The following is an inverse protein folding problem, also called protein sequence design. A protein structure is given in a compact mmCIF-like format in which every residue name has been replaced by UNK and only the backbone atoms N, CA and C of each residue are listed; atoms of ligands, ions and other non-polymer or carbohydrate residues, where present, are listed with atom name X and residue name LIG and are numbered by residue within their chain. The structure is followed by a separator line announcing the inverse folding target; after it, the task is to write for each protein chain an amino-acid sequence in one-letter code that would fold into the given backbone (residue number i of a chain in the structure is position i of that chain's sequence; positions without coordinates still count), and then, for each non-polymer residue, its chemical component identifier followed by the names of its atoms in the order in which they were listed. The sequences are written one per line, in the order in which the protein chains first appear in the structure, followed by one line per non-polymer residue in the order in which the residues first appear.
data_IF_334784871872
#
_entry.id   IF_334784871872
#
_cell.length_a   1.000
_cell.length_b   1.000
_cell.length_c   1.000
_cell.angle_alpha   90.00
_cell.angle_beta   90.00
_cell.angle_gamma   90.00
#
_symmetry.space_group_name_H-M   'P 1'
#
loop_
_entity.id
_entity.type
_entity.pdbx_description
1 polymer ?
#
# COMPACT_ATOMS: atom_id res chain seq x y z
N UNK A 1 -4.67 5.48 27.14
CA UNK A 1 -5.55 5.07 25.67
C UNK A 1 -5.04 3.71 25.41
N UNK A 2 -5.64 2.68 25.57
CA UNK A 2 -5.70 1.27 25.20
C UNK A 2 -6.44 0.88 23.52
N UNK A 3 -5.50 0.66 23.25
CA UNK A 3 -6.12 0.17 21.38
C UNK A 3 -5.97 -1.66 20.65
N UNK A 4 -7.17 -2.06 20.87
CA UNK A 4 -7.05 -3.35 20.69
C UNK A 4 -6.75 -3.79 19.29
N UNK A 5 -5.98 -4.06 18.63
CA UNK A 5 -5.65 -4.08 17.01
C UNK A 5 -5.65 -6.24 16.81
N UNK A 6 -6.85 -5.90 15.61
CA UNK A 6 -7.41 -7.59 15.09
C UNK A 6 -6.21 -7.45 14.03
N UNK A 7 -5.48 -8.57 13.86
CA UNK A 7 -4.51 -8.24 12.68
C UNK A 7 -4.10 -9.97 12.42
N UNK A 8 -4.69 -10.87 11.47
CA UNK A 8 -4.58 -11.91 10.36
C UNK A 8 -3.11 -11.66 10.28
N UNK A 9 -2.75 -10.28 9.31
CA UNK A 9 -1.78 -10.37 8.51
C UNK A 9 -0.19 -10.60 9.29
N UNK A 10 -0.46 -9.87 11.01
CA UNK A 10 0.90 -9.40 11.26
C UNK A 10 2.19 -10.30 11.42
N UNK A 11 1.46 -11.74 11.28
CA UNK A 11 2.82 -12.70 11.53
C UNK A 11 3.27 -12.83 9.84
N UNK A 12 2.80 -12.31 9.00
CA UNK A 12 2.76 -12.59 7.47
C UNK A 12 3.91 -11.11 6.95
N UNK A 13 4.32 -10.16 7.10
CA UNK A 13 4.39 -8.91 6.81
C UNK A 13 5.25 -8.08 7.80
N UNK A 14 6.30 -7.55 7.62
CA UNK A 14 7.15 -7.11 8.13
C UNK A 14 6.69 -5.36 8.95
N UNK A 15 5.88 -5.06 7.36
CA UNK A 15 5.18 -3.49 7.37
C UNK A 15 4.15 -3.43 8.74
N UNK A 16 3.06 -4.57 9.41
CA UNK A 16 2.26 -4.17 10.24
C UNK A 16 3.26 -4.04 11.36
N UNK A 17 4.84 -4.96 11.37
CA UNK A 17 5.15 -5.06 12.70
C UNK A 17 5.92 -3.53 12.99
N UNK A 18 6.20 -3.31 11.98
CA UNK A 18 7.38 -1.67 11.74
C UNK A 18 6.11 -0.20 12.26
N UNK A 19 4.57 -0.30 11.78
CA UNK A 19 3.95 -0.11 12.06
C UNK A 19 3.61 -0.04 13.53
N UNK A 20 3.24 -1.13 14.25
CA UNK A 20 2.94 -1.19 15.72
C UNK A 20 4.19 -0.62 16.39
N UNK A 21 5.60 -0.91 15.73
CA UNK A 21 6.82 -0.17 16.80
C UNK A 21 6.34 1.74 16.71
N UNK A 22 6.54 2.15 15.64
CA UNK A 22 6.68 3.46 15.26
C UNK A 22 5.19 4.32 16.54
N UNK A 23 4.10 3.26 16.04
CA UNK A 23 2.53 3.26 16.79
C UNK A 23 2.54 3.59 18.49
N UNK A 24 3.34 2.99 18.57
CA UNK A 24 3.19 2.38 20.22
C UNK A 24 4.34 4.08 20.61
N UNK A 25 4.96 4.56 19.43
CA UNK A 25 5.64 6.24 20.39
C UNK A 25 4.16 7.38 20.38
N UNK A 26 3.20 6.78 19.86
CA UNK A 26 2.35 7.94 19.61
C UNK A 26 1.09 7.50 20.18
N UNK A 27 1.03 6.15 20.51
CA UNK A 27 -0.24 5.44 21.88
C UNK A 27 0.03 4.34 21.96
N UNK A 28 1.09 4.38 23.16
CA UNK A 28 1.46 3.78 24.21
C UNK A 28 0.97 2.29 24.63
N UNK A 29 -0.25 2.21 24.68
CA UNK A 29 -0.68 0.68 24.84
C UNK A 29 -1.84 0.13 23.87
N UNK A 30 -0.89 -0.23 22.82
CA UNK A 30 -1.21 -1.32 22.05
C UNK A 30 -1.70 -2.71 22.11
N UNK A 31 -2.39 -3.35 22.49
CA UNK A 31 -2.53 -4.92 22.05
C UNK A 31 -2.93 -5.51 20.97
N UNK A 32 -2.09 -6.38 20.51
CA UNK A 32 -2.30 -7.13 19.02
C UNK A 32 -2.78 -8.56 19.19
N UNK A 33 -4.09 -8.79 19.06
CA UNK A 33 -4.29 -9.94 18.41
C UNK A 33 -4.11 -10.71 17.39
N UNK A 34 -3.06 -11.81 17.01
CA UNK A 34 -2.68 -12.14 15.48
C UNK A 34 -3.37 -13.38 15.43
N UNK A 35 -4.64 -13.75 14.89
CA UNK A 35 -4.60 -15.14 14.59
C UNK A 35 -4.16 -15.61 13.36
N UNK A 36 -3.47 -17.11 13.51
CA UNK A 36 -2.59 -17.30 12.75
C UNK A 36 -3.56 -18.69 12.13
N UNK A 37 -3.21 -19.49 11.55
CA UNK A 37 -3.33 -20.90 10.98
C UNK A 37 -2.42 -21.89 11.86
N UNK A 38 -2.84 -23.38 13.02
CA UNK A 38 -2.74 -23.91 13.19
C UNK A 38 -0.88 -24.41 12.73
N UNK A 39 -1.05 -24.34 11.40
CA UNK A 39 0.35 -25.07 10.68
C UNK A 39 1.54 -23.89 10.47
N UNK A 40 0.86 -22.75 11.11
CA UNK A 40 1.80 -21.77 11.29
C UNK A 40 2.68 -21.50 12.07
N UNK A 41 3.89 -21.25 11.56
CA UNK A 41 5.94 -21.89 12.07
C UNK A 41 5.73 -19.74 12.75
N UNK A 42 6.01 -19.92 14.00
CA UNK A 42 6.01 -18.70 14.42
C UNK A 42 7.96 -18.43 14.70
N UNK A 43 8.22 -17.57 13.80
CA UNK A 43 10.28 -17.87 13.67
C UNK A 43 10.78 -16.81 14.98
N UNK A 44 9.69 -15.77 15.24
CA UNK A 44 10.45 -14.70 16.01
C UNK A 44 9.37 -14.77 17.36
N UNK A 45 9.90 -14.24 17.85
CA UNK A 45 9.08 -14.37 19.53
C UNK A 45 8.58 -12.73 19.49
N UNK A 46 7.03 -12.62 19.47
CA UNK A 46 6.49 -11.71 19.50
C UNK A 46 6.49 -10.90 20.50
N UNK A 47 6.58 -9.56 20.66
CA UNK A 47 6.83 -8.45 21.51
C UNK A 47 5.65 -8.89 22.36
N UNK A 48 5.81 -8.43 23.74
CA UNK A 48 4.68 -8.58 24.86
C UNK A 48 3.68 -8.28 24.39
N UNK A 49 3.27 -7.40 23.85
CA UNK A 49 1.52 -7.03 23.72
C UNK A 49 0.94 -7.65 22.91
N UNK A 50 1.84 -8.68 21.92
CA UNK A 50 1.26 -9.49 20.89
C UNK A 50 0.57 -10.56 21.15
N UNK A 51 -0.15 -11.31 21.04
CA UNK A 51 -1.03 -12.42 21.51
C UNK A 51 -1.33 -12.82 19.83
N UNK A 52 -0.37 -13.81 19.75
CA UNK A 52 0.11 -14.91 18.41
C UNK A 52 -1.20 -16.21 19.03
N UNK A 53 -2.73 -16.03 18.33
CA UNK A 53 -3.22 -17.56 18.57
C UNK A 53 -3.82 -18.39 16.85
N UNK A 54 -2.98 -19.26 17.74
CA UNK A 54 -3.27 -20.63 16.60
C UNK A 54 -4.45 -21.22 16.68
N UNK A 55 -5.60 -20.61 15.77
CA UNK A 55 -7.25 -20.88 16.06
C UNK A 55 -7.82 -21.44 15.13
N UNK A 56 -6.94 -21.26 14.10
CA UNK A 56 -8.18 -22.20 12.86
C UNK A 56 -6.87 -22.98 12.24
N UNK A 57 -7.98 -23.92 10.98
CA UNK A 57 -6.88 -24.23 9.88
C UNK A 57 -6.80 -24.11 8.58
N UNK A 58 -5.99 -23.87 7.46
CA UNK A 58 -5.96 -23.45 6.34
C UNK A 58 -7.04 -24.03 5.48
N UNK A 59 -7.98 -25.27 5.82
CA UNK A 59 -9.08 -25.92 4.73
C UNK A 59 -10.38 -24.28 5.81
N UNK A 60 -10.13 -24.34 6.68
CA UNK A 60 -11.20 -23.38 7.00
C UNK A 60 -11.47 -21.98 6.23
N UNK A 61 -10.40 -21.46 5.65
CA UNK A 61 -10.41 -20.43 4.96
C UNK A 61 -11.31 -20.60 3.92
N UNK A 62 -12.28 -21.75 3.29
CA UNK A 62 -13.41 -22.00 2.59
C UNK A 62 -14.62 -21.73 3.07
N UNK A 63 -14.32 -21.74 4.64
CA UNK A 63 -15.99 -21.48 5.55
C UNK A 63 -15.68 -20.35 6.13
N UNK A 64 -15.94 -19.18 5.66
CA UNK A 64 -15.75 -18.01 6.14
C UNK A 64 -16.16 -17.54 7.38
N UNK A 65 -17.35 -17.82 7.06
CA UNK A 65 -18.05 -17.80 8.58
C UNK A 65 -17.57 -18.99 10.06
N UNK A 66 -17.31 -20.18 9.90
CA UNK A 66 -17.15 -20.73 10.65
C UNK A 66 -15.31 -20.62 11.00
N UNK A 67 -14.34 -19.84 10.21
CA UNK A 67 -13.14 -19.69 10.39
C UNK A 67 -13.58 -17.93 11.56
N UNK A 68 -14.43 -16.90 10.95
CA UNK A 68 -14.81 -15.91 11.72
C UNK A 68 -14.95 -16.50 13.31
N UNK A 69 -16.23 -17.50 13.47
CA UNK A 69 -16.49 -18.01 14.93
C UNK A 69 -15.18 -18.72 15.72
N UNK A 70 -14.36 -19.35 15.04
CA UNK A 70 -12.90 -19.70 15.59
C UNK A 70 -11.87 -18.49 16.06
N UNK A 71 -12.10 -17.91 15.45
CA UNK A 71 -11.29 -16.79 15.71
C UNK A 71 -12.11 -15.59 16.96
N UNK A 72 -13.39 -14.86 16.41
CA UNK A 72 -14.00 -14.59 17.43
C UNK A 72 -14.06 -14.88 19.00
N UNK A 73 -14.34 -16.54 18.92
CA UNK A 73 -14.02 -17.31 20.44
C UNK A 73 -12.52 -17.20 21.09
N UNK A 74 -11.68 -17.43 20.01
CA UNK A 74 -10.24 -17.32 20.70
C UNK A 74 -9.47 -15.81 20.92
N UNK A 75 -10.45 -14.74 20.35
CA UNK A 75 -9.86 -13.36 21.48
C UNK A 75 -10.78 -13.25 23.06
N UNK A 76 -12.07 -13.80 22.51
CA UNK A 76 -12.73 -13.89 24.00
C UNK A 76 -12.18 -14.73 25.17
N UNK A 77 -11.36 -16.03 24.55
CA UNK A 77 -10.62 -16.61 25.65
C UNK A 77 -8.83 -16.33 25.94
N UNK A 78 -8.49 -15.35 25.19
CA UNK A 78 -6.92 -15.48 25.27
C UNK A 78 -6.77 -13.58 25.89
N UNK A 79 -7.89 -12.66 25.61
CA UNK A 79 -7.69 -11.43 25.72
C UNK A 79 -8.90 -10.88 26.90
N UNK A 80 -7.81 -9.65 27.12
CA UNK A 80 -8.94 -8.69 28.42
C UNK A 80 -9.40 -7.86 27.44
N UNK A 81 -10.05 -7.46 26.83
CA UNK A 81 -10.58 -6.25 25.61
C UNK A 81 -11.63 -5.64 26.67
N UNK A 82 -12.42 -5.60 27.64
CA UNK A 82 -13.05 -5.01 27.97
C UNK A 82 -12.67 -3.55 28.37
N UNK A 83 -11.04 -3.52 28.76
CA UNK A 83 -10.23 -2.02 28.93
C UNK A 83 -9.79 -1.72 27.81
N UNK A 84 -10.16 -2.23 26.72
CA UNK A 84 -9.45 -1.81 25.60
C UNK A 84 -10.51 -0.38 25.20
N UNK A 85 -10.53 0.62 24.54
CA UNK A 85 -10.97 2.44 24.38
C UNK A 85 -11.28 1.84 22.86
N UNK A 86 -10.86 1.33 22.27
CA UNK A 86 -11.26 1.44 20.60
C UNK A 86 -10.92 -0.16 19.78
N UNK A 87 -11.21 -0.68 18.88
CA UNK A 87 -10.81 -2.11 18.33
C UNK A 87 -10.36 -1.62 16.83
N UNK A 88 -9.08 -1.89 16.54
CA UNK A 88 -8.74 -1.86 15.38
C UNK A 88 -8.67 -2.99 14.27
N UNK A 89 -9.59 -2.70 13.52
CA UNK A 89 -9.31 -4.18 12.48
C UNK A 89 -8.80 -3.68 11.44
N UNK A 90 -7.73 -4.58 10.52
CA UNK A 90 -6.79 -4.07 9.59
C UNK A 90 -7.44 -4.51 8.32
N UNK A 91 -8.30 -5.50 8.50
CA UNK A 91 -9.00 -5.39 7.08
C UNK A 91 -10.43 -5.80 7.29
N UNK A 92 -11.68 -5.59 6.54
CA UNK A 92 -12.83 -5.28 6.50
C UNK A 92 -13.24 -6.96 6.91
N UNK A 93 -13.05 -7.78 5.84
CA UNK A 93 -13.88 -9.43 6.67
C UNK A 93 -13.27 -10.37 6.93
N UNK A 94 -11.83 -9.95 7.31
CA UNK A 94 -11.10 -11.48 8.56
C UNK A 94 -10.95 -10.88 9.82
N UNK A 95 -10.60 -9.28 9.90
CA UNK A 95 -10.62 -8.72 11.05
C UNK A 95 -11.55 -8.16 11.45
N UNK A 96 -12.51 -7.15 10.56
CA UNK A 96 -13.74 -6.13 11.15
C UNK A 96 -15.05 -6.80 11.31
N UNK A 97 -14.73 -8.05 10.34
CA UNK A 97 -15.88 -8.95 11.25
C UNK A 97 -16.33 -9.14 12.67
N UNK A 98 -14.45 -9.85 13.47
CA UNK A 98 -14.64 -10.07 14.65
C UNK A 98 -14.85 -8.74 15.19
N UNK A 99 -14.06 -7.51 14.84
CA UNK A 99 -14.30 -6.33 15.19
C UNK A 99 -15.60 -5.85 15.57
N UNK A 100 -16.22 -5.66 14.51
CA UNK A 100 -17.53 -5.91 14.64
C UNK A 100 -19.02 -6.71 15.55
N UNK A 101 -18.35 -7.72 16.05
CA UNK A 101 -19.51 -8.68 16.76
C UNK A 101 -18.60 -7.92 18.43
N UNK A 102 -17.19 -7.92 18.65
CA UNK A 102 -17.22 -7.21 20.08
C UNK A 102 -17.36 -6.08 19.85
N UNK A 103 -17.45 -5.57 19.20
CA UNK A 103 -18.31 -3.85 19.38
C UNK A 103 -19.64 -3.84 19.76
N UNK A 104 -20.71 -5.09 19.13
CA UNK A 104 -22.19 -4.75 19.40
C UNK A 104 -22.27 -5.40 20.56
N UNK A 105 -21.19 -6.73 21.13
CA UNK A 105 -21.22 -6.76 22.65
C UNK A 105 -20.69 -6.41 23.75
N UNK A 106 -19.13 -5.60 23.24
CA UNK A 106 -19.10 -4.74 24.99
C UNK A 106 -19.51 -3.26 24.53
N UNK A 107 -19.93 -2.60 23.73
CA UNK A 107 -20.08 -1.34 23.57
C UNK A 107 -18.80 -0.75 23.31
N UNK A 108 -17.77 -1.31 22.57
CA UNK A 108 -16.47 -0.57 22.28
C UNK A 108 -16.38 -0.05 20.96
N UNK A 109 -16.09 1.10 20.48
CA UNK A 109 -16.14 1.79 19.22
C UNK A 109 -14.87 1.00 18.17
N UNK A 110 -15.19 0.94 16.52
CA UNK A 110 -14.13 0.01 16.05
C UNK A 110 -13.94 1.27 14.53
N UNK A 111 -12.48 0.77 14.20
CA UNK A 111 -12.00 1.19 13.41
C UNK A 111 -11.80 -0.10 12.40
N UNK A 112 -11.79 0.40 10.82
CA UNK A 112 -11.52 -0.90 10.08
C UNK A 112 -11.16 -0.02 8.89
N UNK A 113 -9.73 -0.92 8.15
CA UNK A 113 -9.01 -0.47 7.39
C UNK A 113 -9.60 -1.42 6.19
N UNK A 114 -9.33 -1.02 4.94
CA UNK A 114 -9.69 -1.86 3.68
C UNK A 114 -8.63 -2.07 3.49
N UNK A 115 -7.97 -3.25 3.02
CA UNK A 115 -6.79 -3.51 1.99
C UNK A 115 -7.39 -4.64 0.23
N UNK A 116 -5.99 -4.80 -0.02
CA UNK A 116 -5.95 -5.30 -1.52
C UNK A 116 -6.77 -6.55 -1.13
N UNK A 117 -6.99 -7.94 -0.47
CA UNK A 117 -7.79 -8.63 -0.03
C UNK A 117 -9.09 -8.51 -0.22
N UNK A 118 -9.80 -7.23 0.87
CA UNK A 118 -11.07 -7.27 0.70
C UNK A 118 -11.46 -6.57 -0.60
N UNK A 119 -11.33 -5.81 -1.53
CA UNK A 119 -11.49 -5.11 -2.26
C UNK A 119 -11.45 -6.64 -3.89
N UNK A 120 -10.05 -6.94 -3.88
CA UNK A 120 -9.88 -7.51 -4.74
C UNK A 120 -10.34 -9.13 -5.09
N UNK A 121 -10.64 -9.64 -3.72
CA UNK A 121 -10.85 -10.87 -3.76
C UNK A 121 -12.81 -11.25 -2.69
N UNK A 122 -12.67 -10.10 -1.87
CA UNK A 122 -14.19 -10.21 -1.04
C UNK A 122 -14.99 -10.00 -1.81
N UNK A 123 -15.34 -8.43 -1.78
CA UNK A 123 -16.12 -8.00 -2.74
C UNK A 123 -15.95 -8.00 -4.07
N UNK A 124 -15.27 -8.03 -5.38
CA UNK A 124 -14.81 -8.63 -6.34
C UNK A 124 -15.36 -9.84 -6.83
N UNK A 125 -15.01 -11.10 -6.33
CA UNK A 125 -15.64 -12.56 -5.99
C UNK A 125 -16.23 -13.09 -5.35
N UNK A 126 -16.18 -12.70 -4.21
CA UNK A 126 -17.17 -13.20 -3.02
C UNK A 126 -18.80 -12.72 -2.92
N UNK A 127 -19.29 -11.91 -3.87
CA UNK A 127 -20.28 -11.51 -3.91
C UNK A 127 -21.12 -11.91 -2.83
N UNK A 128 -21.62 -12.75 -2.35
CA UNK A 128 -22.33 -13.30 -1.01
C UNK A 128 -22.26 -12.73 0.14
N UNK A 129 -21.13 -12.23 0.44
CA UNK A 129 -20.49 -11.80 1.60
C UNK A 129 -20.44 -10.53 1.08
N UNK A 130 -20.49 -9.71 0.26
CA UNK A 130 -20.87 -8.25 -0.30
C UNK A 130 -22.12 -7.14 0.99
N UNK A 131 -23.25 -8.11 1.51
CA UNK A 131 -23.99 -7.61 2.53
C UNK A 131 -23.50 -7.89 3.78
N UNK A 132 -22.11 -8.52 4.28
CA UNK A 132 -21.66 -8.68 5.52
C UNK A 132 -20.46 -7.82 5.47
N UNK A 133 -19.82 -7.48 4.20
CA UNK A 133 -18.73 -6.04 4.19
C UNK A 133 -19.57 -4.76 4.45
N UNK A 134 -21.04 -4.35 3.46
CA UNK A 134 -21.05 -3.23 4.21
C UNK A 134 -21.94 -3.24 5.34
N UNK A 135 -22.49 -4.17 5.97
CA UNK A 135 -22.83 -3.78 7.33
C UNK A 135 -21.77 -3.50 8.51
N UNK A 136 -20.43 -4.59 7.88
CA UNK A 136 -19.18 -4.11 8.41
C UNK A 136 -18.93 -2.43 8.60
N UNK A 137 -18.88 -1.98 7.21
CA UNK A 137 -18.38 -0.63 7.00
C UNK A 137 -19.65 0.02 7.77
N UNK A 138 -20.80 0.16 8.05
CA UNK A 138 -21.65 0.93 8.13
C UNK A 138 -21.77 1.17 9.68
N UNK A 139 -21.22 0.01 10.58
CA UNK A 139 -21.04 -0.13 12.11
C UNK A 139 -20.10 0.62 12.48
N UNK A 140 -18.72 0.82 11.89
CA UNK A 140 -17.70 0.86 11.93
C UNK A 140 -17.59 2.67 12.19
N UNK A 141 -16.91 3.55 12.89
CA UNK A 141 -16.39 4.24 13.68
C UNK A 141 -16.53 5.42 12.55
N UNK A 142 -15.11 4.27 11.65
CA UNK A 142 -14.36 5.20 11.18
C UNK A 142 -13.90 3.78 9.85
N UNK A 143 -13.51 4.33 8.40
CA UNK A 143 -13.06 3.39 7.74
C UNK A 143 -11.82 4.07 7.05
N UNK A 144 -10.66 3.27 7.26
CA UNK A 144 -8.94 3.66 6.53
C UNK A 144 -9.24 3.12 5.57
N UNK A 145 -8.72 3.86 4.36
CA UNK A 145 -8.29 3.83 2.88
C UNK A 145 -6.73 4.03 2.65
N UNK A 146 -6.07 3.41 1.89
CA UNK A 146 -4.74 3.77 1.29
C UNK A 146 -4.68 4.82 0.84
N UNK A 147 -6.07 5.17 -0.01
CA UNK A 147 -5.97 5.86 -1.24
C UNK A 147 -7.10 6.67 -1.82
N UNK A 148 -7.67 7.40 -2.32
CA UNK A 148 -8.78 7.96 -2.61
C UNK A 148 -9.37 7.02 -4.27
N UNK A 149 -8.37 6.73 -5.18
CA UNK A 149 -8.42 5.63 -5.90
C UNK A 149 -9.58 4.17 -5.04
N UNK A 150 -8.97 3.71 -4.70
CA UNK A 150 -9.41 2.64 -4.08
C UNK A 150 -10.50 2.90 -2.78
N UNK A 151 -10.61 3.55 -2.31
CA UNK A 151 -12.58 4.29 -1.96
C UNK A 151 -12.91 4.55 -3.12
N UNK A 152 -13.05 5.31 -4.05
CA UNK A 152 -13.60 5.50 -5.17
C UNK A 152 -14.34 4.18 -5.76
N UNK A 153 -13.32 3.52 -5.95
CA UNK A 153 -13.41 1.95 -6.26
C UNK A 153 -14.46 1.72 -5.82
N UNK A 154 -14.00 1.22 -4.24
CA UNK A 154 -15.13 0.69 -2.96
C UNK A 154 -16.84 1.02 -3.64
N UNK A 155 -16.46 2.13 -3.18
CA UNK A 155 -18.01 3.12 -3.08
C UNK A 155 -18.55 2.94 -4.11
N UNK A 156 -18.03 3.12 -5.51
CA UNK A 156 -18.74 3.13 -6.88
C UNK A 156 -19.50 1.28 -7.36
N UNK A 157 -18.20 0.62 -7.02
CA UNK A 157 -18.35 -0.89 -7.86
C UNK A 157 -19.38 -1.59 -6.39
N UNK A 158 -19.38 -1.71 -5.35
CA UNK A 158 -19.51 -2.37 -4.30
C UNK A 158 -19.92 -1.91 -3.54
N UNK A 159 -20.37 -0.29 -3.39
CA UNK A 159 -21.23 -0.79 -2.27
C UNK A 159 -22.67 0.50 -2.42
N UNK A 160 -23.86 -0.30 -2.37
CA UNK A 160 -25.38 0.54 -2.70
C UNK A 160 -25.06 1.81 -2.64
N UNK A 161 -25.93 2.51 -3.48
CA UNK A 161 -25.75 3.77 -3.11
C UNK A 161 -26.37 4.86 -2.61
N UNK A 162 -27.40 4.36 -1.97
CA UNK A 162 -28.28 5.01 -0.46
C UNK A 162 -27.13 4.53 0.90
N UNK A 163 -25.73 3.57 0.81
CA UNK A 163 -25.18 3.77 1.90
C UNK A 163 -23.73 4.57 1.80
N UNK A 164 -23.47 5.44 -0.01
CA UNK A 164 -22.25 5.64 0.02
C UNK A 164 -21.69 6.85 0.67
N UNK A 165 -22.85 7.66 0.71
CA UNK A 165 -23.14 8.92 1.40
C UNK A 165 -22.28 8.75 2.95
N UNK A 166 -23.21 7.46 3.21
CA UNK A 166 -22.78 7.35 5.17
C UNK A 166 -21.41 7.19 4.76
N UNK A 167 -20.68 6.07 4.50
CA UNK A 167 -19.28 5.24 4.66
C UNK A 167 -18.60 6.59 4.05
N UNK A 168 -18.41 7.70 3.11
CA UNK A 168 -17.93 8.85 2.75
C UNK A 168 -17.48 9.46 4.11
N UNK A 169 -18.34 9.94 4.16
CA UNK A 169 -18.30 10.71 5.50
C UNK A 169 -17.58 10.09 6.79
N UNK A 170 -17.13 9.02 6.95
CA UNK A 170 -16.66 8.66 8.12
C UNK A 170 -15.50 7.90 7.32
N UNK A 171 -14.95 7.98 6.29
CA UNK A 171 -13.74 7.88 5.52
C UNK A 171 -12.92 8.56 5.82
N UNK A 172 -10.87 8.16 6.07
CA UNK A 172 -10.11 8.89 6.38
C UNK A 172 -8.92 8.24 5.38
N UNK A 173 -8.54 8.55 5.01
CA UNK A 173 -7.29 8.25 3.61
C UNK A 173 -5.64 8.59 4.74
N UNK A 174 -5.78 7.62 5.06
CA UNK A 174 -4.23 7.15 5.52
C UNK A 174 -3.26 5.93 5.13
N UNK A 175 -2.15 6.61 4.28
CA UNK A 175 -1.53 5.46 3.60
C UNK A 175 -0.65 4.96 4.14
N UNK A 176 0.39 3.69 3.91
CA UNK A 176 0.88 3.13 4.21
C UNK A 176 2.33 3.92 4.57
N UNK A 177 3.16 3.44 5.23
CA UNK A 177 4.73 4.08 5.92
C UNK A 177 5.53 3.42 5.26
N UNK A 178 7.01 3.78 4.74
CA UNK A 178 8.06 3.15 4.11
C UNK A 178 8.78 2.82 5.27
N UNK A 179 10.02 2.14 4.73
CA UNK A 179 11.07 1.79 6.11
C UNK A 179 12.02 3.11 6.44
N UNK A 180 12.32 3.03 7.41
CA UNK A 180 13.07 4.21 7.73
C UNK A 180 14.48 4.28 7.29
N UNK A 181 14.75 3.37 6.99
CA UNK A 181 16.21 3.24 5.68
C UNK A 181 16.17 4.14 4.78
N UNK A 182 14.76 4.34 4.04
CA UNK A 182 15.09 5.16 2.57
C UNK A 182 14.95 6.70 3.07
N UNK A 183 14.86 6.93 4.41
CA UNK A 183 14.88 8.90 5.27
C UNK A 183 16.06 8.62 5.59
N UNK A 184 16.63 7.28 6.11
CA UNK A 184 18.32 7.67 6.52
C UNK A 184 19.04 7.82 6.07
N UNK A 185 18.84 7.68 4.22
CA UNK A 185 19.22 7.38 3.00
C UNK A 185 18.92 8.13 1.83
N UNK A 186 18.45 9.48 2.43
CA UNK A 186 17.53 10.16 1.78
C UNK A 186 18.28 10.84 0.19
N UNK A 187 18.08 10.94 -1.09
CA UNK A 187 19.00 11.22 -2.00
C UNK A 187 19.31 12.70 -1.89
N UNK A 188 20.18 13.10 -2.35
CA UNK A 188 20.45 14.82 -2.66
C UNK A 188 19.95 15.62 -4.04
N UNK A 189 19.16 17.04 -3.75
CA UNK A 189 18.78 17.30 -4.53
C UNK A 189 19.62 17.92 -5.85
N UNK A 190 21.27 18.16 -5.22
CA UNK A 190 22.02 18.33 -6.69
C UNK A 190 22.04 17.20 -7.31
N UNK A 191 21.99 15.79 -6.93
CA UNK A 191 21.80 15.25 -7.95
C UNK A 191 20.57 15.22 -8.89
N UNK A 192 19.97 15.59 -8.85
CA UNK A 192 18.42 16.18 -9.60
C UNK A 192 19.02 16.97 -10.71
N UNK A 193 19.70 18.25 -10.40
CA UNK A 193 20.42 18.82 -11.48
C UNK A 193 20.96 18.33 -12.32
N UNK A 194 22.06 17.43 -12.03
CA UNK A 194 22.90 16.84 -12.42
C UNK A 194 21.88 16.04 -13.61
N UNK A 195 21.15 15.06 -13.57
CA UNK A 195 20.55 14.08 -14.15
C UNK A 195 19.72 15.31 -15.59
N UNK A 196 19.33 16.11 -14.79
CA UNK A 196 18.65 17.47 -15.34
C UNK A 196 19.03 17.53 -16.41
N UNK A 197 20.42 17.98 -16.70
CA UNK A 197 21.26 18.28 -17.83
C UNK A 197 21.32 16.90 -18.86
N UNK A 198 21.73 16.06 -18.06
CA UNK A 198 21.61 14.58 -18.74
C UNK A 198 20.28 14.37 -19.80
N UNK A 199 19.01 15.07 -19.19
CA UNK A 199 17.96 14.66 -20.01
C UNK A 199 17.21 15.72 -20.45
N UNK A 200 18.19 16.94 -20.92
CA UNK A 200 17.88 17.99 -22.13
C UNK A 200 19.03 17.60 -23.16
N UNK A 201 20.42 16.40 -22.91
CA UNK A 201 20.44 15.40 -23.86
C UNK A 201 19.90 14.67 -24.48
N UNK A 202 18.61 14.10 -24.50
CA UNK A 202 17.69 13.06 -24.42
C UNK A 202 18.15 11.81 -24.19
N UNK A 203 19.39 11.57 -23.16
CA UNK A 203 19.57 10.62 -22.74
C UNK A 203 18.63 10.35 -20.70
N UNK A 204 17.80 9.19 -21.05
CA UNK A 204 17.01 8.80 -19.68
C UNK A 204 17.14 7.70 -19.13
N UNK A 205 17.49 7.25 -18.10
CA UNK A 205 17.73 5.94 -17.25
C UNK A 205 16.05 5.64 -16.46
N UNK A 206 15.51 5.05 -16.79
CA UNK A 206 14.07 4.58 -16.54
C UNK A 206 14.39 3.78 -15.60
N UNK A 207 13.56 3.10 -14.56
CA UNK A 207 13.24 2.40 -13.32
C UNK A 207 12.38 1.78 -13.01
N UNK A 208 12.34 0.25 -13.17
CA UNK A 208 11.11 -0.71 -12.57
C UNK A 208 11.47 -1.20 -11.13
N UNK A 209 10.60 -1.63 -10.16
CA UNK A 209 11.26 -2.18 -9.13
C UNK A 209 10.05 -2.87 -8.58
N UNK A 210 9.46 -3.85 -8.95
CA UNK A 210 8.85 -4.74 -8.03
C UNK A 210 8.52 -6.30 -8.76
N UNK A 211 8.06 -7.11 -8.00
CA UNK A 211 7.43 -8.37 -9.03
C UNK A 211 7.16 -8.41 -10.43
N UNK A 212 8.11 -9.12 -11.63
CA UNK A 212 7.82 -8.91 -12.86
C UNK A 212 6.37 -10.06 -13.11
N UNK A 213 5.06 -9.39 -13.46
CA UNK A 213 4.02 -10.43 -13.92
C UNK A 213 3.10 -9.25 -14.30
N UNK A 214 1.91 -9.92 -14.78
CA UNK A 214 0.98 -9.07 -15.69
C UNK A 214 0.44 -7.68 -14.56
N UNK A 215 0.10 -8.60 -13.18
CA UNK A 215 -0.32 -7.17 -12.52
C UNK A 215 0.60 -6.05 -12.66
N UNK A 216 1.54 -6.08 -12.33
CA UNK A 216 3.00 -4.88 -12.36
C UNK A 216 2.86 -4.41 -13.84
N UNK A 217 2.66 -4.83 -14.91
CA UNK A 217 2.17 -4.77 -16.31
C UNK A 217 3.59 -3.85 -16.89
N UNK A 218 4.85 -4.52 -16.54
CA UNK A 218 6.48 -3.75 -16.79
C UNK A 218 5.79 -4.00 -19.12
N UNK A 219 5.66 -4.72 -18.96
CA UNK A 219 5.44 -4.93 -20.87
C UNK A 219 5.40 -3.40 -21.49
N UNK A 220 3.96 -2.97 -20.79
CA UNK A 220 3.35 -1.72 -21.58
C UNK A 220 4.08 -0.45 -21.07
N UNK A 221 5.00 -0.64 -19.75
CA UNK A 221 6.53 0.44 -19.69
C UNK A 221 7.75 0.10 -21.03
N UNK A 222 7.83 -0.89 -21.29
CA UNK A 222 8.85 -1.02 -22.38
C UNK A 222 8.48 -0.59 -23.63
N UNK A 223 6.80 -0.75 -23.81
CA UNK A 223 6.75 -0.48 -25.24
C UNK A 223 6.57 0.75 -24.70
N UNK A 224 5.93 1.58 -23.78
CA UNK A 224 6.62 3.30 -23.82
C UNK A 224 8.15 3.53 -24.07
N UNK A 225 9.17 2.96 -23.73
CA UNK A 225 10.95 2.99 -23.64
C UNK A 225 10.76 2.98 -25.56
N UNK A 226 10.33 2.00 -25.75
CA UNK A 226 10.35 1.61 -27.06
C UNK A 226 9.50 2.95 -28.51
N UNK A 227 8.50 3.46 -27.79
CA UNK A 227 8.49 4.87 -28.07
C UNK A 227 9.03 5.66 -28.13
N UNK A 228 9.38 6.11 -26.92
CA UNK A 228 10.80 7.27 -26.28
C UNK A 228 11.88 6.88 -27.49
N UNK A 229 12.32 6.17 -27.68
CA UNK A 229 13.60 5.54 -28.48
C UNK A 229 13.16 6.06 -30.03
N UNK A 230 12.02 5.76 -30.66
CA UNK A 230 11.90 5.76 -31.97
C UNK A 230 11.60 7.65 -31.71
N UNK A 231 10.65 8.19 -31.09
CA UNK A 231 11.10 9.70 -30.72
C UNK A 231 12.53 10.36 -30.77
N UNK A 232 13.58 9.89 -30.94
CA UNK A 232 15.14 10.33 -30.43
C UNK A 232 15.72 10.00 -29.00
N UNK A 233 14.91 9.32 -28.43
CA UNK A 233 15.45 9.38 -26.96
C UNK A 233 16.86 8.37 -26.75
N UNK A 234 17.97 8.26 -26.59
CA UNK A 234 18.16 7.13 -25.73
C UNK A 234 18.40 6.97 -24.18
N UNK A 235 17.24 5.84 -24.11
CA UNK A 235 16.88 5.05 -22.92
C UNK A 235 17.52 3.59 -22.49
N UNK A 236 17.78 3.99 -21.01
CA UNK A 236 18.02 3.00 -20.49
C UNK A 236 17.21 2.73 -19.77
N UNK A 237 16.67 1.16 -19.21
CA UNK A 237 15.59 0.66 -18.49
C UNK A 237 15.87 -0.16 -17.55
N UNK A 238 16.08 0.18 -16.48
CA UNK A 238 16.89 -0.69 -15.25
C UNK A 238 15.38 -1.48 -14.74
N UNK A 239 15.25 -2.63 -15.17
CA UNK A 239 13.98 -3.99 -14.32
C UNK A 239 14.23 -4.82 -12.95
N UNK A 240 14.00 -3.80 -11.89
CA UNK A 240 14.18 -4.66 -10.86
C UNK A 240 13.87 -5.85 -10.04
N UNK A 241 13.61 -6.72 -10.05
CA UNK A 241 12.33 -7.68 -9.22
C UNK A 241 12.82 -9.39 -9.11
N UNK A 242 11.52 -10.04 -9.10
CA UNK A 242 11.30 -11.86 -9.19
C UNK A 242 10.57 -11.72 -10.25
N UNK A 243 11.08 -12.86 -11.58
CA UNK A 243 10.34 -13.08 -12.59
C UNK A 243 9.60 -14.01 -12.04
N UNK A 244 8.06 -14.11 -12.22
CA UNK A 244 7.15 -15.02 -12.00
C UNK A 244 6.11 -15.19 -13.22
N UNK A 245 5.89 -14.45 -14.17
CA UNK A 245 5.09 -14.52 -15.46
C UNK A 245 6.16 -14.54 -16.53
N UNK A 246 5.70 -15.60 -17.22
CA UNK A 246 6.51 -15.98 -18.70
C UNK A 246 6.36 -15.01 -19.83
N UNK A 247 5.24 -14.73 -19.98
CA UNK A 247 5.05 -13.27 -21.09
C UNK A 247 5.66 -11.82 -20.26
N UNK A 248 5.34 -11.47 -19.42
CA UNK A 248 6.47 -10.51 -18.88
C UNK A 248 8.03 -11.07 -18.79
N UNK A 249 7.98 -11.84 -18.47
CA UNK A 249 9.70 -11.87 -18.74
C UNK A 249 10.13 -12.31 -19.96
N UNK A 250 10.19 -12.45 -21.11
CA UNK A 250 9.79 -12.66 -22.06
C UNK A 250 10.51 -11.00 -22.91
N UNK A 251 9.77 -9.93 -22.74
CA UNK A 251 9.44 -8.76 -23.17
C UNK A 251 10.93 -8.15 -22.41
N UNK A 252 10.88 -8.53 -20.86
CA UNK A 252 12.20 -7.78 -20.66
C UNK A 252 13.57 -8.57 -21.11
N UNK A 253 13.58 -9.92 -21.53
CA UNK A 253 15.06 -10.42 -21.87
C UNK A 253 15.12 -9.73 -23.42
N UNK A 254 14.33 -10.03 -24.16
CA UNK A 254 14.18 -9.52 -25.47
C UNK A 254 14.67 -8.42 -25.76
N UNK A 255 14.45 -7.23 -25.16
CA UNK A 255 14.86 -6.07 -25.88
C UNK A 255 16.57 -5.26 -24.69
N UNK A 256 17.31 -4.81 -25.63
CA UNK A 256 18.96 -4.43 -25.72
C UNK A 256 19.00 -3.72 -24.78
N UNK A 257 17.59 -2.56 -24.61
CA UNK A 257 17.84 -1.37 -23.48
C UNK A 257 17.27 -1.63 -22.22
N UNK A 258 16.89 -3.04 -21.97
CA UNK A 258 16.25 -3.59 -20.22
C UNK A 258 17.31 -3.94 -20.36
N UNK A 259 17.87 -3.64 -18.80
CA UNK A 259 18.69 -4.24 -17.66
C UNK A 259 18.18 -4.63 -16.69
N UNK A 260 18.27 -6.20 -16.72
CA UNK A 260 17.48 -7.08 -15.60
C UNK A 260 18.25 -7.32 -14.68
N UNK A 261 17.36 -6.78 -13.17
CA UNK A 261 18.10 -7.48 -12.06
C UNK A 261 17.72 -7.98 -11.13
N UNK A 262 17.93 -9.64 -10.53
CA UNK A 262 17.24 -10.19 -9.46
C UNK A 262 16.76 -9.12 -8.65
N UNK A 263 15.54 -9.79 -7.53
CA UNK A 263 16.14 -9.10 -6.55
C UNK A 263 17.15 -8.51 -5.34
N UNK A 264 16.99 -7.28 -5.12
CA UNK A 264 18.36 -6.33 -4.31
C UNK A 264 17.82 -6.30 -3.10
N UNK A 265 18.33 -6.41 -2.24
CA UNK A 265 18.77 -5.45 -0.94
C UNK A 265 18.12 -4.05 -0.97
N UNK A 266 17.94 -3.55 -0.01
CA UNK A 266 18.21 -2.06 -0.07
C UNK A 266 19.05 -1.49 -0.27
N UNK A 267 20.28 -2.03 0.01
CA UNK A 267 21.81 -1.33 -0.13
C UNK A 267 21.60 -1.27 -1.67
N UNK A 268 21.80 -2.46 -2.25
CA UNK A 268 21.64 -2.33 -4.07
C UNK A 268 20.77 -1.59 -4.36
N UNK A 269 19.30 -1.57 -3.73
CA UNK A 269 18.63 -1.19 -4.66
C UNK A 269 18.69 0.49 -4.66
N UNK A 270 19.11 1.28 -3.34
CA UNK A 270 19.18 2.69 -3.43
C UNK A 270 20.45 3.23 -4.29
N UNK A 271 21.40 2.51 -4.53
CA UNK A 271 21.95 2.84 -5.55
C UNK A 271 21.55 3.16 -7.25
N UNK A 272 20.76 1.68 -7.54
CA UNK A 272 20.14 1.57 -8.37
C UNK A 272 18.73 2.42 -9.25
N UNK A 273 18.92 3.22 -7.52
CA UNK A 273 17.55 4.31 -7.70
C UNK A 273 18.04 5.49 -8.13
N UNK A 274 19.59 5.92 -7.38
CA UNK A 274 20.29 7.12 -7.78
C UNK A 274 20.83 7.35 -8.95
N UNK A 275 21.20 5.96 -9.51
CA UNK A 275 21.72 6.21 -11.27
C UNK A 275 20.33 6.47 -12.14
N UNK A 276 19.22 6.29 -11.77
CA UNK A 276 18.05 6.75 -12.37
C UNK A 276 17.88 7.22 -12.56
N UNK A 277 16.45 8.35 -13.15
CA UNK A 277 15.95 9.42 -13.75
C UNK A 277 14.52 9.32 -13.22
N UNK A 278 13.80 8.51 -13.22
CA UNK A 278 12.51 8.56 -13.49
C UNK A 278 11.77 6.64 -13.39
N UNK A 279 11.30 6.59 -11.85
CA UNK A 279 10.33 5.45 -11.96
C UNK A 279 8.79 5.42 -12.54
N UNK A 280 8.86 4.06 -13.28
CA UNK A 280 7.71 3.66 -14.17
C UNK A 280 7.06 2.65 -13.85
N UNK A 281 6.13 2.33 -13.21
CA UNK A 281 5.14 0.70 -12.85
C UNK A 281 3.78 1.06 -13.09
N UNK A 282 3.37 1.43 -14.39
CA UNK A 282 1.76 1.43 -14.29
C UNK A 282 1.56 0.12 -14.38
N UNK A 283 0.87 -0.06 -13.17
CA UNK A 283 0.72 -1.40 -12.42
C UNK A 283 -1.19 -1.74 -12.98
N UNK A 284 -1.14 -2.76 -13.26
CA UNK A 284 -2.97 -3.15 -13.71
C UNK A 284 -4.08 -3.09 -12.29
N UNK A 285 -3.26 -3.57 -11.16
CA UNK A 285 -3.87 -3.07 -9.69
C UNK A 285 -2.35 -3.07 -9.11
N UNK A 286 -3.08 -2.16 -8.37
CA UNK A 286 -1.68 -1.34 -7.26
C UNK A 286 -2.58 -0.82 -6.26
N UNK A 287 -2.58 -1.80 -4.62
CA UNK A 287 -2.62 -1.27 -3.87
C UNK A 287 -2.42 0.03 -3.08
N UNK A 288 -1.37 0.25 -3.08
CA UNK A 288 -0.41 1.64 -2.51
C UNK A 288 0.65 1.64 -3.33
N UNK A 289 1.55 0.73 -3.52
CA UNK A 289 2.72 0.95 -4.46
C UNK A 289 4.01 1.46 -3.67
N UNK A 290 4.42 0.50 -2.01
CA UNK A 290 5.62 1.54 -1.55
C UNK A 290 7.13 1.90 -2.19
N UNK A 291 6.96 1.24 -3.57
CA UNK A 291 8.25 1.11 -4.35
C UNK A 291 8.31 2.58 -4.70
N UNK A 292 7.30 3.26 -5.21
CA UNK A 292 6.70 4.66 -5.23
C UNK A 292 7.59 5.63 -4.37
N UNK A 293 7.19 5.51 -3.20
CA UNK A 293 7.51 6.68 -2.12
C UNK A 293 8.86 6.14 -1.69
N UNK A 294 9.53 5.22 -1.64
CA UNK A 294 10.77 4.79 -1.98
C UNK A 294 11.78 5.47 -3.07
N UNK A 295 11.35 5.87 -4.63
CA UNK A 295 11.55 6.04 -5.24
C UNK A 295 11.66 7.74 -5.25
N UNK A 296 10.98 8.15 -4.56
CA UNK A 296 10.98 9.63 -4.11
C UNK A 296 11.36 9.97 -2.90
N UNK A 297 12.01 9.47 -2.06
CA UNK A 297 13.02 9.82 -1.02
C UNK A 297 14.37 9.70 -1.85
N UNK A 298 14.20 9.21 -3.15
CA UNK A 298 15.22 9.61 -3.84
C UNK A 298 15.68 10.33 -5.24
N UNK A 299 14.48 11.14 -5.16
CA UNK A 299 14.49 12.37 -6.33
C UNK A 299 13.97 11.74 -7.51
N UNK A 300 13.72 10.76 -7.56
CA UNK A 300 12.77 10.01 -8.64
C UNK A 300 11.16 10.51 -8.96
N UNK A 301 10.91 11.15 -9.99
CA UNK A 301 10.01 11.56 -10.55
C UNK A 301 9.30 9.97 -10.90
N UNK A 302 7.79 9.83 -10.25
CA UNK A 302 7.05 8.37 -11.12
C UNK A 302 5.55 8.31 -11.81
N UNK A 303 5.85 7.56 -12.69
CA UNK A 303 4.39 6.89 -13.36
C UNK A 303 3.79 6.14 -12.20
N UNK A 304 2.66 6.19 -12.76
CA UNK A 304 1.54 5.73 -11.92
C UNK A 304 0.19 5.44 -12.20
N UNK A 305 -0.43 4.18 -12.48
CA UNK A 305 -1.60 3.88 -12.74
C UNK A 305 -3.00 4.90 -12.32
N UNK A 306 -3.67 5.37 -13.07
CA UNK A 306 -4.75 6.11 -12.64
C UNK A 306 -5.64 5.16 -12.43
N UNK A 307 -6.96 5.77 -11.11
CA UNK A 307 -7.47 5.21 -10.13
C UNK A 307 -7.10 4.03 -9.49
N UNK A 308 -5.76 3.80 -9.17
CA UNK A 308 -5.17 2.63 -8.10
C UNK A 308 -4.61 3.31 -7.40
N UNK A 309 -3.73 2.47 -6.49
CA UNK A 309 -3.33 3.17 -4.50
C UNK A 309 -2.39 3.82 -5.00
N UNK A 310 -1.86 4.30 -6.16
CA UNK A 310 -0.59 5.86 -5.72
C UNK A 310 -1.78 6.40 -5.98
N UNK A 311 -2.57 6.76 -6.93
CA UNK A 311 -3.11 7.68 -7.70
C UNK A 311 -4.41 8.95 -6.48
N UNK A 312 -3.90 10.31 -7.22
CA UNK A 312 -4.46 11.02 -6.06
C UNK A 312 -3.61 11.22 -4.08
N UNK A 313 -2.60 10.39 -4.58
CA UNK A 313 -1.85 10.42 -3.30
C UNK A 313 -1.12 12.61 -3.28
N UNK A 314 -1.00 12.79 -4.82
CA UNK A 314 -0.66 14.25 -4.85
C UNK A 314 -0.92 14.68 -6.25
N UNK A 315 -1.29 15.45 -6.70
CA UNK A 315 -1.46 16.15 -8.14
C UNK A 315 -0.65 15.76 -9.06
N UNK A 316 -1.08 15.58 -10.07
CA UNK A 316 -0.61 15.18 -11.52
C UNK A 316 0.19 16.38 -11.29
N UNK A 317 1.97 16.35 -12.35
CA UNK A 317 2.89 17.26 -11.88
C UNK A 317 3.62 17.50 -10.44
N UNK A 318 3.27 17.10 -9.25
CA UNK A 318 3.82 17.41 -8.12
C UNK A 318 4.74 16.51 -7.73
N UNK A 319 4.71 15.52 -8.33
CA UNK A 319 5.74 14.26 -7.98
C UNK A 319 5.95 13.58 -9.37
N UNK A 320 5.17 13.67 -10.37
CA UNK A 320 4.65 12.92 -11.36
C UNK A 320 3.70 12.57 -12.42
N UNK A 321 3.31 11.59 -13.32
CA UNK A 321 1.59 12.00 -13.43
C UNK A 321 0.91 10.77 -13.40
N UNK A 322 -0.03 10.24 -13.16
CA UNK A 322 -1.13 9.63 -13.78
C UNK A 322 -1.21 8.88 -14.92
N UNK A 323 -1.15 7.83 -14.93
CA UNK A 323 -1.40 6.98 -16.49
C UNK A 323 -2.56 6.11 -17.05
N UNK A 324 -2.97 6.16 -17.81
CA UNK A 324 -3.20 4.78 -18.57
C UNK A 324 -2.69 3.98 -18.98
N UNK A 325 -2.63 2.59 -17.68
CA UNK A 325 -2.06 1.05 -17.63
C UNK A 325 -2.34 0.91 -19.00
N UNK A 326 -2.82 0.71 -20.11
CA UNK A 326 -3.60 0.04 -20.69
C UNK A 326 -3.00 0.84 -22.39
N UNK A 327 -1.87 1.93 -22.80
CA UNK A 327 -1.46 2.81 -23.41
C UNK A 327 0.20 3.06 -23.20
N UNK A 328 0.35 2.21 -23.75
CA UNK A 328 2.10 3.17 -23.74
C UNK A 328 2.36 4.64 -24.72
N UNK A 329 1.25 5.13 -25.66
CA UNK A 329 1.55 6.65 -26.26
C UNK A 329 1.46 7.36 -24.70
N UNK A 330 0.02 6.79 -24.01
CA UNK A 330 0.31 7.79 -22.69
C UNK A 330 1.09 7.77 -21.40
N UNK A 331 1.84 6.63 -21.45
CA UNK A 331 3.34 6.62 -20.30
C UNK A 331 4.44 7.43 -21.46
N UNK A 332 4.79 6.99 -22.60
CA UNK A 332 5.69 8.24 -23.31
C UNK A 332 5.74 9.72 -23.15
N UNK A 333 3.77 9.71 -23.53
CA UNK A 333 3.94 11.26 -22.82
C UNK A 333 3.85 12.21 -22.06
N UNK A 334 3.77 11.22 -20.37
CA UNK A 334 4.01 11.78 -19.61
C UNK A 334 5.20 11.64 -18.87
N UNK A 335 6.01 10.56 -19.18
CA UNK A 335 7.75 10.99 -19.09
C UNK A 335 8.08 11.84 -19.94
N UNK A 336 7.59 12.09 -21.50
CA UNK A 336 8.03 13.54 -21.84
C UNK A 336 7.65 15.02 -20.97
N UNK A 337 6.41 15.25 -20.38
CA UNK A 337 5.74 16.24 -19.88
C UNK A 337 6.88 16.25 -18.30
N UNK A 338 7.07 15.04 -17.84
CA UNK A 338 8.38 15.22 -16.33
C UNK A 338 9.78 15.58 -17.26
N UNK A 339 10.38 14.57 -18.46
CA UNK A 339 11.84 15.53 -18.82
C UNK A 339 11.83 17.13 -19.11
N UNK A 340 10.51 17.55 -19.49
CA UNK A 340 10.50 19.08 -20.06
C UNK A 340 10.38 19.91 -18.00
N UNK A 341 10.08 19.12 -17.48
CA UNK A 341 10.20 19.75 -15.98
C UNK A 341 10.93 19.51 -14.68
N UNK A 342 11.32 18.28 -15.45
CA UNK A 342 12.36 17.76 -14.40
C UNK A 342 13.11 18.14 -13.61
N UNK A 343 13.61 19.16 -13.45
CA UNK A 343 14.64 20.55 -12.60
C UNK A 343 13.09 21.09 -11.31
N UNK A 344 12.10 21.20 -11.73
CA UNK A 344 11.07 21.60 -10.86
C UNK A 344 10.52 20.27 -10.11
N UNK A 345 10.03 19.19 -10.56
CA UNK A 345 10.03 17.78 -10.21
C UNK A 345 10.35 16.94 -9.27
N UNK A 346 11.57 16.99 -9.91
CA UNK A 346 12.57 15.90 -8.97
C UNK A 346 13.09 16.43 -7.75
N UNK A 347 13.28 17.59 -7.59
CA UNK A 347 13.51 17.87 -6.10
C UNK A 347 12.21 18.06 -4.95
N UNK A 348 11.46 18.38 -5.36
CA UNK A 348 10.12 18.16 -4.89
C UNK A 348 9.83 16.68 -4.28
N UNK A 349 10.45 15.25 -4.97
CA UNK A 349 9.57 13.83 -4.81
C UNK A 349 10.15 13.87 -3.33
N UNK A 350 11.69 14.47 -2.88
CA UNK A 350 12.33 14.36 -1.49
C UNK A 350 11.42 15.34 -0.99
N UNK A 351 10.88 16.54 -0.91
CA UNK A 351 10.07 16.70 0.40
C UNK A 351 8.91 16.04 0.17
N UNK A 352 8.41 15.95 -0.24
CA UNK A 352 7.09 15.08 -0.77
C UNK A 352 6.67 13.81 -0.01
N UNK A 353 7.96 13.09 0.24
CA UNK A 353 8.04 11.49 0.34
C UNK A 353 7.41 11.84 2.09
N UNK A 354 8.35 12.59 2.49
CA UNK A 354 8.12 12.86 4.53
C UNK A 354 6.36 12.37 4.29
N UNK A 355 5.41 12.46 4.02
CA UNK A 355 4.42 12.18 3.63
C UNK A 355 4.12 10.64 3.85
N UNK A 356 5.44 9.95 3.68
CA UNK A 356 4.96 8.61 4.07
C UNK A 356 6.23 7.89 4.95
N UNK A 357 6.35 9.25 5.66
CA UNK A 357 7.28 8.23 7.09
C UNK A 357 6.38 7.89 8.20
N UNK A 358 6.34 6.80 8.69
CA UNK A 358 6.04 6.32 9.39
C UNK A 358 5.53 7.16 11.23
N UNK A 359 6.21 8.43 11.33
CA UNK A 359 6.05 9.19 12.44
C UNK A 359 5.04 10.12 11.95
N UNK A 360 4.94 10.67 10.88
CA UNK A 360 3.33 11.38 10.11
C UNK A 360 2.19 10.37 10.31
N UNK A 361 2.64 9.35 9.72
CA UNK A 361 1.68 8.51 9.59
C UNK A 361 0.48 7.76 10.77
N UNK A 362 1.67 7.45 12.07
CA UNK A 362 1.25 7.18 13.77
C UNK A 362 0.60 8.52 14.14
N UNK A 363 1.46 9.73 13.57
CA UNK A 363 0.14 10.66 14.67
C UNK A 363 -1.06 10.99 13.87
N UNK A 364 -1.56 10.95 12.28
CA UNK A 364 -3.13 10.39 11.59
C UNK A 364 -3.47 9.57 13.03
N UNK A 365 -2.98 8.53 13.13
CA UNK A 365 -3.83 7.35 13.51
C UNK A 365 -4.10 8.00 15.28
N UNK A 366 -2.68 8.26 16.03
CA UNK A 366 -3.17 9.19 16.99
C UNK A 366 -4.84 9.65 17.01
N UNK A 367 -4.77 10.86 16.05
CA UNK A 367 -5.62 11.95 15.64
C UNK A 367 -7.21 11.26 15.86
N UNK A 368 -7.69 10.13 14.57
CA UNK A 368 -8.32 9.15 14.43
C UNK A 368 -9.21 8.46 15.85
N UNK A 369 -7.84 7.43 16.41
CA UNK A 369 -8.09 6.77 17.71
C UNK A 369 -8.63 7.88 19.01
N UNK A 370 -8.34 9.28 19.30
CA UNK A 370 -8.23 9.90 20.10
C UNK A 370 -9.91 10.59 19.56
N UNK A 371 -10.17 11.07 18.38
CA UNK A 371 -11.67 11.40 17.73
C UNK A 371 -12.77 10.32 17.89
N UNK A 372 -12.24 9.02 17.52
CA UNK A 372 -13.22 7.98 18.11
C UNK A 372 -13.61 7.51 19.29
N UNK A 373 -12.45 8.06 20.23
CA UNK A 373 -13.04 7.59 21.61
C UNK A 373 -13.79 8.48 22.80
N UNK A 374 -13.19 10.21 21.77
CA UNK A 374 -14.01 11.67 22.62
C UNK A 374 -15.39 11.50 22.36
N UNK A 375 -15.71 10.73 21.07
CA UNK A 375 -16.98 11.06 20.81
C UNK A 375 -18.26 10.14 21.49
N UNK A 376 -17.78 8.66 22.40
CA UNK A 376 -18.23 8.36 23.39
C UNK A 376 -18.61 8.45 24.93
N UNK A 377 -17.93 9.70 25.44
CA UNK A 377 -18.02 10.79 26.37
C UNK A 377 -18.77 11.76 26.24
#
# INVERSE_FOLDING_TARGET
MTIFHINCNYMSTALHQIMIRHLNKYVPNNVVFAPVSEKTIVVVEPDKNVIVSKCFKKIDRYFFHYKQNKIYKAVQNNCEIENSKCIYAYTVFTDGNVAYRLSQRLNIPYVVAIRDTDLNLFFKKFFWLRKTGVKILLNANVVLFLSNGYKNQLLRKYIPEKYRELIEQKSRIVPNGIDDFWFDNIGDVSDCLHKAKRIKHRELVLIFVGTICKRKNVSTAIKAASILIQRGWNITFNVVGKMVDNEESNDVEQCEFVHYYKHMNKEKLISTYRSSDLFVMPSYTETFGLTYAEALTQGLPVIYSKDQGFDKQFNDGEVGYSVNPYSADDIANKIELICQKYDEIAPFCISKAEKFRWDSICKQYQDIFSSVITKEE
#
